data_IF_678635424939
#
_entry.id   IF_678635424939
#
_cell.length_a   1.000
_cell.length_b   1.000
_cell.length_c   1.000
_cell.angle_alpha   90.00
_cell.angle_beta   90.00
_cell.angle_gamma   90.00
#
_symmetry.space_group_name_H-M   'P 1'
#
loop_
_entity.id
_entity.type
_entity.pdbx_description
1 polymer ?
#
# COMPACT_ATOMS: atom_id res chain seq x y z
N UNK A 1 32.96 -24.64 -26.33
CA UNK A 1 33.66 -23.59 -25.27
C UNK A 1 31.98 -24.33 -24.25
N UNK A 2 31.89 -25.10 -23.97
CA UNK A 2 30.49 -26.18 -22.97
C UNK A 2 29.91 -24.82 -21.81
N UNK A 3 28.66 -24.92 -22.22
CA UNK A 3 27.89 -24.07 -20.92
C UNK A 3 27.59 -24.71 -19.35
N UNK A 4 28.57 -24.66 -18.48
CA UNK A 4 28.07 -25.18 -17.40
C UNK A 4 26.88 -24.82 -16.87
N UNK A 5 26.03 -25.66 -17.00
CA UNK A 5 24.90 -25.89 -15.72
C UNK A 5 25.03 -24.47 -14.95
N UNK A 6 24.27 -23.91 -14.63
CA UNK A 6 24.58 -22.80 -13.62
C UNK A 6 23.09 -23.29 -13.16
N UNK A 7 23.14 -23.86 -11.63
CA UNK A 7 22.14 -24.19 -10.66
C UNK A 7 21.08 -22.59 -10.57
N UNK A 8 19.49 -23.04 -11.44
CA UNK A 8 18.90 -21.93 -10.96
C UNK A 8 18.68 -21.37 -9.10
N UNK A 9 18.92 -20.03 -8.84
CA UNK A 9 19.33 -19.94 -7.52
C UNK A 9 17.66 -20.43 -7.16
N UNK A 10 17.17 -20.17 -5.65
CA UNK A 10 16.52 -20.48 -4.66
C UNK A 10 15.71 -19.05 -5.20
N UNK A 11 16.00 -18.28 -5.95
CA UNK A 11 15.07 -17.05 -5.77
C UNK A 11 15.09 -16.39 -7.22
N UNK A 12 15.70 -17.66 -7.97
CA UNK A 12 15.11 -17.18 -9.82
C UNK A 12 13.68 -17.99 -9.75
N UNK A 13 12.82 -16.99 -10.74
CA UNK A 13 11.28 -17.36 -10.73
C UNK A 13 11.55 -18.67 -12.00
N UNK A 14 10.65 -19.31 -12.08
CA UNK A 14 10.46 -20.89 -13.03
C UNK A 14 10.34 -19.70 -14.37
N UNK A 15 11.22 -20.07 -15.79
CA UNK A 15 11.37 -19.59 -16.29
C UNK A 15 9.76 -20.35 -17.40
N UNK A 16 8.51 -19.86 -17.49
CA UNK A 16 7.73 -19.96 -18.25
C UNK A 16 7.90 -20.20 -20.17
N UNK A 17 8.33 -21.64 -20.79
CA UNK A 17 8.94 -21.62 -21.63
C UNK A 17 7.64 -21.27 -22.82
N UNK A 18 6.77 -20.60 -23.17
CA UNK A 18 6.20 -20.49 -24.45
C UNK A 18 6.46 -20.95 -25.76
N UNK A 19 5.47 -21.83 -26.46
CA UNK A 19 6.02 -22.45 -27.53
C UNK A 19 4.23 -22.27 -28.74
N UNK A 20 4.60 -22.38 -29.91
CA UNK A 20 3.26 -22.08 -31.16
C UNK A 20 2.30 -23.27 -30.11
N UNK A 21 2.38 -24.45 -29.89
CA UNK A 21 1.65 -25.48 -29.22
C UNK A 21 1.34 -25.45 -27.78
N UNK A 22 1.74 -24.57 -27.17
CA UNK A 22 1.22 -23.82 -25.98
C UNK A 22 1.75 -22.25 -25.69
N UNK A 23 0.47 -21.87 -26.09
CA UNK A 23 0.39 -20.47 -26.15
C UNK A 23 -0.06 -20.08 -24.47
N UNK A 24 0.41 -18.57 -24.46
CA UNK A 24 -0.07 -18.61 -22.66
C UNK A 24 -1.84 -18.06 -23.02
N UNK A 25 -2.01 -18.57 -21.51
CA UNK A 25 -2.91 -18.53 -21.26
C UNK A 25 -3.74 -17.15 -21.43
N UNK A 26 -4.73 -16.84 -22.49
CA UNK A 26 -5.58 -15.66 -22.41
C UNK A 26 -6.46 -15.49 -21.46
N UNK A 27 -6.76 -15.89 -20.70
CA UNK A 27 -6.91 -15.62 -19.32
C UNK A 27 -6.38 -14.94 -18.14
N UNK A 28 -5.88 -14.05 -18.61
CA UNK A 28 -5.49 -12.56 -17.11
C UNK A 28 -6.12 -12.96 -15.89
N UNK A 29 -5.45 -13.16 -14.93
CA UNK A 29 -5.84 -13.42 -13.66
C UNK A 29 -6.30 -12.26 -13.36
N UNK A 30 -8.05 -12.80 -13.37
CA UNK A 30 -8.62 -11.71 -12.75
C UNK A 30 -8.30 -11.64 -11.37
N UNK A 31 -7.75 -10.61 -10.38
CA UNK A 31 -7.41 -10.53 -8.69
C UNK A 31 -8.97 -11.03 -8.24
N UNK A 32 -8.77 -12.10 -7.84
CA UNK A 32 -9.90 -12.15 -7.17
C UNK A 32 -9.93 -11.60 -5.85
N UNK A 33 -10.43 -10.22 -5.90
CA UNK A 33 -10.79 -9.68 -5.01
C UNK A 33 -12.63 -9.99 -4.63
N UNK A 34 -12.21 -11.10 -3.40
CA UNK A 34 -13.70 -11.05 -2.65
C UNK A 34 -13.88 -9.75 -2.28
N UNK A 35 -15.67 -9.85 -2.67
CA UNK A 35 -16.23 -8.39 -2.30
C UNK A 35 -17.10 -8.76 -1.68
N UNK A 36 -16.91 -8.14 -0.29
CA UNK A 36 -18.18 -8.23 0.44
C UNK A 36 -19.13 -7.91 0.39
N UNK A 37 -20.49 -8.47 0.46
CA UNK A 37 -22.03 -7.59 0.29
C UNK A 37 -21.80 -6.16 1.11
N UNK A 38 -21.89 -5.09 0.08
CA UNK A 38 -22.27 -3.93 0.56
C UNK A 38 -23.52 -3.98 0.98
N UNK A 39 -23.80 -4.07 2.04
CA UNK A 39 -25.53 -3.97 2.52
C UNK A 39 -26.09 -2.77 2.26
N UNK A 40 -26.50 -2.77 1.30
CA UNK A 40 -27.71 -2.17 0.54
C UNK A 40 -29.24 -2.62 0.66
N UNK A 41 -30.39 -2.28 1.22
CA UNK A 41 -31.31 -2.48 1.21
C UNK A 41 -31.94 -3.49 0.22
N UNK A 42 -31.98 -4.99 0.11
CA UNK A 42 -32.84 -5.59 -0.45
C UNK A 42 -33.84 -5.84 0.56
N UNK A 43 -34.68 -4.99 0.08
CA UNK A 43 -36.27 -6.31 0.73
C UNK A 43 -36.72 -7.28 -0.16
N UNK A 44 -35.80 -8.43 0.61
CA UNK A 44 -36.31 -9.54 0.19
C UNK A 44 -37.69 -10.26 0.99
N UNK A 45 -38.48 -9.67 0.32
CA UNK A 45 -39.57 -10.93 0.27
C UNK A 45 -39.61 -12.35 0.38
N UNK A 46 -38.78 -13.38 1.00
CA UNK A 46 -38.92 -14.67 0.70
C UNK A 46 -40.18 -15.28 1.02
N UNK A 47 -40.67 -15.39 0.23
CA UNK A 47 -41.86 -16.64 -0.18
C UNK A 47 -41.56 -18.08 0.96
N UNK A 48 -42.53 -18.02 1.90
CA UNK A 48 -42.81 -19.11 2.92
C UNK A 48 -42.94 -20.38 1.88
N UNK A 49 -41.47 -20.66 2.13
CA UNK A 49 -41.84 -22.38 1.58
C UNK A 49 -41.44 -23.22 3.10
N UNK A 50 -42.66 -24.00 3.51
CA UNK A 50 -42.12 -24.94 4.98
C UNK A 50 -41.09 -25.28 5.18
N UNK A 51 -40.33 -24.90 5.93
CA UNK A 51 -39.23 -26.31 6.53
C UNK A 51 -39.53 -26.28 8.21
N UNK A 52 -39.64 -27.49 8.62
CA UNK A 52 -39.82 -28.11 9.71
C UNK A 52 -39.11 -27.42 10.89
N UNK A 53 -40.12 -27.00 11.72
CA UNK A 53 -40.03 -26.25 13.17
C UNK A 53 -38.80 -27.34 14.43
N UNK A 54 -37.89 -27.24 14.18
CA UNK A 54 -36.58 -28.12 14.56
C UNK A 54 -36.70 -26.85 15.73
N UNK A 55 -37.37 -27.32 17.38
CA UNK A 55 -36.64 -26.80 18.28
C UNK A 55 -35.30 -25.51 18.58
N UNK A 56 -35.58 -24.96 18.66
CA UNK A 56 -35.09 -23.55 19.51
C UNK A 56 -34.68 -23.99 21.01
N UNK A 57 -33.78 -24.56 21.21
CA UNK A 57 -32.96 -24.58 22.70
C UNK A 57 -31.92 -23.97 22.33
N UNK A 58 -32.00 -22.49 22.31
CA UNK A 58 -30.79 -21.46 22.52
C UNK A 58 -30.47 -21.27 24.30
N UNK A 59 -29.65 -22.04 24.76
CA UNK A 59 -29.42 -20.90 26.02
C UNK A 59 -29.12 -19.68 25.99
N UNK A 60 -30.30 -18.94 26.76
CA UNK A 60 -30.07 -17.60 26.95
C UNK A 60 -28.62 -17.14 27.86
N UNK A 61 -27.72 -16.75 27.46
CA UNK A 61 -26.26 -15.90 27.72
C UNK A 61 -27.12 -15.09 28.54
N UNK A 62 -26.13 -15.01 30.06
CA UNK A 62 -26.61 -14.90 31.07
C UNK A 62 -25.86 -12.98 30.94
N UNK A 63 -26.09 -12.09 31.21
CA UNK A 63 -26.14 -10.52 31.02
C UNK A 63 -24.53 -10.82 31.36
N UNK A 64 -23.96 -10.34 30.59
CA UNK A 64 -22.15 -10.29 31.21
C UNK A 64 -21.98 -9.10 31.37
N UNK A 65 -21.09 -8.28 32.66
CA UNK A 65 -21.39 -7.17 32.80
C UNK A 65 -20.22 -6.78 32.35
N UNK A 66 -20.51 -5.70 31.19
CA UNK A 66 -19.65 -4.75 30.66
C UNK A 66 -18.49 -4.32 30.99
N UNK A 67 -17.39 -5.11 31.37
CA UNK A 67 -16.54 -4.84 31.83
C UNK A 67 -15.93 -2.92 30.91
N UNK A 68 -15.99 -1.79 30.92
CA UNK A 68 -15.58 -0.59 31.10
C UNK A 68 -13.75 -0.24 30.57
N UNK A 69 -13.36 -1.22 30.70
CA UNK A 69 -11.79 -1.44 30.27
C UNK A 69 -11.46 -1.08 28.94
N UNK A 70 -12.39 -1.17 27.74
CA UNK A 70 -11.64 -1.05 26.66
C UNK A 70 -11.53 0.60 26.05
N UNK A 71 -12.10 1.17 26.42
CA UNK A 71 -12.23 2.24 25.59
C UNK A 71 -10.55 3.22 25.76
N UNK A 72 -10.06 3.14 27.08
CA UNK A 72 -8.78 4.07 27.45
C UNK A 72 -7.53 3.03 26.73
N UNK A 73 -7.54 2.19 26.44
CA UNK A 73 -6.97 1.55 25.38
C UNK A 73 -6.91 0.89 23.79
N UNK A 74 -7.89 1.83 23.19
CA UNK A 74 -8.70 1.96 22.31
C UNK A 74 -7.96 3.39 21.92
N UNK A 75 -8.29 4.77 22.93
CA UNK A 75 -7.53 5.77 22.80
C UNK A 75 -5.92 5.80 22.69
N UNK A 76 -5.45 4.93 23.38
CA UNK A 76 -3.87 4.73 23.46
C UNK A 76 -3.38 4.50 21.64
N UNK A 77 -3.93 3.44 21.49
CA UNK A 77 -3.69 2.90 20.24
C UNK A 77 -3.79 3.69 19.02
N UNK A 78 -5.23 4.66 19.18
CA UNK A 78 -5.20 5.88 18.45
C UNK A 78 -4.53 7.15 18.17
N UNK A 79 -3.90 7.22 19.65
CA UNK A 79 -2.81 8.25 19.07
C UNK A 79 -1.48 7.45 18.90
N UNK A 80 -1.23 6.71 18.90
CA UNK A 80 0.02 5.98 18.46
C UNK A 80 0.25 5.41 16.97
N UNK A 81 -1.18 5.47 16.33
CA UNK A 81 -1.93 5.42 15.10
C UNK A 81 -1.41 6.63 14.52
N UNK A 82 -2.00 7.77 14.95
CA UNK A 82 -2.08 8.90 13.97
C UNK A 82 -0.33 9.37 14.48
N UNK A 83 0.36 9.24 15.40
CA UNK A 83 1.47 9.89 15.21
C UNK A 83 2.61 8.75 14.65
N UNK A 84 2.22 7.45 13.74
CA UNK A 84 3.23 7.11 13.47
C UNK A 84 2.75 7.31 11.57
N UNK A 85 1.13 7.77 11.50
CA UNK A 85 0.87 8.19 10.03
C UNK A 85 1.30 9.45 9.82
N UNK A 86 1.61 10.34 10.95
CA UNK A 86 2.07 11.76 10.38
C UNK A 86 3.20 11.31 10.39
N UNK A 87 3.92 10.92 11.02
CA UNK A 87 5.79 10.45 10.92
C UNK A 87 5.91 9.68 9.24
N UNK A 88 5.04 9.01 8.95
CA UNK A 88 5.26 8.02 7.45
C UNK A 88 4.58 9.54 6.28
N UNK A 89 3.73 10.44 6.82
CA UNK A 89 3.36 11.76 5.83
C UNK A 89 4.23 12.82 6.24
N UNK A 90 5.40 12.80 7.02
CA UNK A 90 6.25 13.75 7.19
C UNK A 90 7.91 13.04 6.65
N UNK A 91 7.68 11.60 6.23
CA UNK A 91 8.75 11.36 5.43
C UNK A 91 9.00 11.68 3.76
N UNK A 92 9.38 13.43 4.05
CA UNK A 92 9.59 13.60 2.55
C UNK A 92 11.03 13.05 2.17
N UNK A 93 10.96 12.49 1.38
CA UNK A 93 11.76 11.81 0.08
C UNK A 93 12.65 13.02 -0.91
N UNK A 94 13.70 13.05 -0.40
CA UNK A 94 14.47 14.25 -1.12
C UNK A 94 14.29 14.25 -2.87
N UNK A 95 14.55 12.69 -3.11
CA UNK A 95 14.63 11.86 -4.75
C UNK A 95 13.96 12.73 -5.35
N UNK A 96 12.90 12.76 -5.46
CA UNK A 96 11.88 13.90 -6.37
C UNK A 96 11.85 15.04 -6.71
N UNK A 97 12.24 15.62 -5.79
CA UNK A 97 12.64 17.52 -5.96
C UNK A 97 14.01 17.38 -6.21
N UNK A 98 15.04 16.42 -6.16
CA UNK A 98 16.35 16.05 -7.02
C UNK A 98 16.05 15.99 -8.69
N UNK A 99 15.08 14.80 -8.67
CA UNK A 99 14.69 14.85 -10.08
C UNK A 99 13.99 16.14 -10.89
N UNK A 100 13.25 16.69 -10.49
CA UNK A 100 12.60 18.49 -10.89
C UNK A 100 14.01 18.80 -11.37
N UNK A 101 14.68 19.22 -9.94
CA UNK A 101 15.87 19.93 -10.13
C UNK A 101 16.30 19.55 -11.16
N UNK A 102 17.11 18.66 -11.59
CA UNK A 102 17.68 18.00 -12.76
C UNK A 102 17.08 18.29 -13.93
N UNK A 103 15.82 18.24 -14.21
CA UNK A 103 15.06 18.70 -15.01
C UNK A 103 15.02 20.28 -15.78
N UNK A 104 14.61 21.16 -14.39
CA UNK A 104 14.09 22.60 -14.42
C UNK A 104 15.96 22.92 -15.08
N UNK A 105 17.32 22.33 -14.71
CA UNK A 105 18.36 22.30 -15.35
C UNK A 105 18.52 21.75 -16.74
N UNK A 106 17.47 20.98 -17.17
CA UNK A 106 18.11 20.50 -18.46
C UNK A 106 17.01 21.59 -19.36
N UNK A 107 16.06 22.10 -18.80
CA UNK A 107 14.83 23.08 -19.61
C UNK A 107 15.52 24.34 -19.37
N UNK A 108 16.69 24.38 -18.80
CA UNK A 108 17.33 26.38 -18.38
C UNK A 108 16.41 26.87 -17.76
N UNK A 109 15.59 26.39 -17.32
CA UNK A 109 14.70 27.13 -16.34
C UNK A 109 15.33 27.63 -14.68
N UNK A 110 16.18 28.75 -14.70
CA UNK A 110 16.95 28.51 -13.76
C UNK A 110 15.92 29.58 -12.73
N UNK A 111 15.10 29.93 -13.03
CA UNK A 111 13.72 30.27 -11.37
C UNK A 111 13.79 29.28 -10.97
N UNK A 112 12.80 28.24 -10.63
CA UNK A 112 12.60 27.08 -11.02
C UNK A 112 13.58 26.14 -10.53
N UNK A 113 14.99 26.07 -10.43
CA UNK A 113 15.85 25.29 -10.15
C UNK A 113 15.94 26.06 -9.15
N UNK A 114 16.74 27.41 -8.93
CA UNK A 114 16.87 28.47 -7.75
C UNK A 114 16.07 27.80 -6.78
N UNK A 115 14.46 28.17 -6.90
CA UNK A 115 13.42 27.77 -6.56
C UNK A 115 13.75 26.36 -5.30
N UNK A 116 13.76 25.48 -6.36
CA UNK A 116 14.00 23.96 -6.02
C UNK A 116 15.21 23.45 -5.43
N UNK A 117 16.36 24.46 -5.35
CA UNK A 117 17.83 24.36 -4.95
C UNK A 117 17.43 24.98 -3.13
N UNK A 118 16.91 26.01 -3.17
CA UNK A 118 16.67 26.72 -1.61
C UNK A 118 15.60 25.74 -0.88
N UNK A 119 14.71 25.10 -1.47
CA UNK A 119 13.49 24.24 -0.98
C UNK A 119 14.97 22.38 -0.47
N UNK A 120 15.46 22.69 -1.24
CA UNK A 120 16.27 21.30 -0.95
C UNK A 120 17.54 21.62 0.57
N UNK A 121 18.19 22.56 0.29
CA UNK A 121 18.98 23.40 1.22
C UNK A 121 18.19 23.38 2.48
N UNK A 122 17.03 23.92 2.83
CA UNK A 122 16.23 24.61 3.71
C UNK A 122 15.68 22.95 4.42
N UNK A 123 14.81 21.95 3.75
CA UNK A 123 14.24 21.07 4.32
C UNK A 123 15.56 19.76 4.38
N UNK A 124 16.51 19.26 3.40
CA UNK A 124 17.20 18.00 3.74
C UNK A 124 18.84 18.86 3.51
N UNK A 125 18.86 19.72 4.60
CA UNK A 125 20.57 20.39 4.12
C UNK A 125 21.55 19.21 4.49
N UNK A 126 21.51 17.92 5.59
CA UNK A 126 22.62 17.35 5.92
C UNK A 126 22.80 16.33 4.47
N UNK A 127 21.82 16.30 3.49
CA UNK A 127 22.00 15.35 2.76
C UNK A 127 22.42 15.99 1.23
N UNK A 128 21.59 17.03 1.04
CA UNK A 128 21.85 17.92 0.10
C UNK A 128 23.44 18.92 -0.08
N UNK A 129 23.42 19.19 1.27
CA UNK A 129 24.52 20.62 1.48
C UNK A 129 25.91 20.49 0.61
N UNK A 130 26.18 19.27 0.57
CA UNK A 130 28.04 19.09 0.29
C UNK A 130 28.43 19.29 -1.18
N UNK A 131 27.16 18.37 -1.82
CA UNK A 131 27.32 18.69 -3.07
C UNK A 131 26.33 19.51 -4.16
N UNK A 132 25.45 19.93 -3.55
CA UNK A 132 24.03 21.24 -4.13
C UNK A 132 24.84 22.21 -3.87
N UNK A 133 25.47 22.96 -2.52
CA UNK A 133 26.28 24.05 -2.98
C UNK A 133 26.72 24.84 -3.39
N UNK A 134 27.62 24.09 -4.23
CA UNK A 134 28.88 24.33 -5.26
C UNK A 134 28.09 24.50 -6.03
N UNK A 135 27.13 24.22 -6.55
CA UNK A 135 26.26 23.89 -7.99
C UNK A 135 26.00 25.41 -8.30
N UNK A 136 26.17 26.22 -9.49
CA UNK A 136 25.72 27.41 -9.66
C UNK A 136 24.98 27.37 -10.42
N UNK A 137 23.74 28.00 -10.57
CA UNK A 137 22.59 27.89 -11.68
C UNK A 137 22.50 29.64 -12.27
#
# INVERSE_FOLDING_TARGET
MEKKKIDPGWNDPPMLNYNASNPPPKSRITNKRVAFPLSGNATQTFGASNAPNVFRFTPRLADIPVAQKSDLLQEEILEKVKVNFNKLLENKDPRNDIYLFSNYLVQNNNDSAHMLKEKLLGEFKDTCNEWLSGIKI
#
